data_IF_518945095726
#
_entry.id   IF_518945095726
#
_cell.length_a   1.000
_cell.length_b   1.000
_cell.length_c   1.000
_cell.angle_alpha   90.00
_cell.angle_beta   90.00
_cell.angle_gamma   90.00
#
_symmetry.space_group_name_H-M   'P 1'
#
loop_
_entity.id
_entity.type
_entity.pdbx_description
1 polymer ?
#
# COMPACT_ATOMS: atom_id res chain seq x y z
N UNK A 1 -1.48 -6.22 15.02
CA UNK A 1 -1.19 -5.45 16.17
C UNK A 1 -0.92 -4.21 16.30
N UNK A 2 0.06 -3.45 15.65
CA UNK A 2 0.06 -2.25 15.95
C UNK A 2 -1.40 -1.26 15.35
N UNK A 3 -1.61 -2.12 14.08
CA UNK A 3 -3.62 -1.00 13.99
C UNK A 3 -4.36 -1.55 14.92
N UNK A 4 -4.59 -2.64 15.32
CA UNK A 4 -5.67 -3.14 16.27
C UNK A 4 -5.37 -2.24 17.85
N UNK A 5 -4.27 -1.71 18.24
CA UNK A 5 -4.05 -0.95 19.30
C UNK A 5 -3.81 0.46 19.57
N UNK A 6 -3.82 1.02 18.08
CA UNK A 6 -4.39 2.18 17.91
C UNK A 6 -5.40 3.37 18.14
N UNK A 7 -5.30 3.87 18.41
CA UNK A 7 -6.52 4.98 19.11
C UNK A 7 -6.52 6.34 18.30
N UNK A 8 -5.82 6.83 17.07
CA UNK A 8 -6.02 7.42 16.99
C UNK A 8 -6.75 7.76 15.54
N UNK A 9 -7.36 8.92 15.62
CA UNK A 9 -8.27 9.29 14.46
C UNK A 9 -7.73 8.86 12.54
N UNK A 10 -6.56 8.52 12.66
CA UNK A 10 -5.63 8.88 11.52
C UNK A 10 -4.71 8.18 12.30
N UNK A 11 -4.41 6.99 11.22
CA UNK A 11 -3.25 5.77 11.62
C UNK A 11 -2.30 6.26 10.29
N UNK A 12 -1.39 6.43 11.19
CA UNK A 12 0.22 6.66 10.17
C UNK A 12 0.88 5.28 10.22
N UNK A 13 1.58 4.58 9.18
CA UNK A 13 2.29 3.44 9.45
C UNK A 13 3.66 3.90 8.92
N UNK A 14 4.72 3.48 9.70
CA UNK A 14 6.38 3.90 9.32
C UNK A 14 7.03 2.96 9.42
N UNK A 15 8.58 2.38 8.32
CA UNK A 15 9.14 1.42 8.92
C UNK A 15 10.39 1.99 9.78
N UNK A 16 10.73 1.17 10.85
CA UNK A 16 12.00 1.85 11.56
C UNK A 16 12.97 1.40 11.25
N UNK A 17 13.53 1.38 10.09
CA UNK A 17 14.88 1.32 8.84
C UNK A 17 15.44 2.95 8.68
N UNK A 18 15.07 3.55 8.86
CA UNK A 18 14.90 5.24 8.49
C UNK A 18 15.03 5.40 7.32
N UNK A 19 14.23 4.72 6.50
CA UNK A 19 14.51 4.69 4.78
C UNK A 19 13.37 5.78 4.49
N UNK A 20 11.99 6.08 5.36
CA UNK A 20 11.12 7.42 5.01
C UNK A 20 11.28 7.98 6.22
N UNK A 21 11.00 9.17 5.96
CA UNK A 21 11.46 10.21 6.62
C UNK A 21 10.13 11.30 7.16
N UNK A 22 9.92 11.00 8.71
CA UNK A 22 9.00 11.45 9.57
C UNK A 22 8.78 12.93 9.21
N UNK A 23 9.52 13.98 8.28
CA UNK A 23 8.93 15.14 8.05
C UNK A 23 8.18 14.96 6.79
N UNK A 24 7.71 14.01 5.95
CA UNK A 24 6.25 14.11 5.19
C UNK A 24 5.31 13.63 5.86
N UNK A 25 5.50 13.58 6.86
CA UNK A 25 4.00 13.15 7.54
C UNK A 25 2.50 14.08 7.48
N UNK A 26 3.31 15.39 7.27
CA UNK A 26 2.05 16.85 7.34
C UNK A 26 2.13 16.98 6.02
N UNK A 27 2.65 17.10 4.92
CA UNK A 27 2.36 16.77 3.51
C UNK A 27 1.08 15.56 3.26
N UNK A 28 1.36 14.27 4.13
CA UNK A 28 0.66 13.11 3.46
C UNK A 28 -0.91 13.43 4.68
N UNK A 29 -0.98 14.52 5.76
CA UNK A 29 -1.66 14.78 6.49
C UNK A 29 -2.77 15.64 5.88
N UNK A 30 -2.07 16.56 4.53
CA UNK A 30 -2.57 17.74 4.04
C UNK A 30 -3.41 16.91 2.86
N UNK A 31 -2.72 15.69 2.23
CA UNK A 31 -3.47 15.13 0.95
C UNK A 31 -4.18 14.47 1.90
N UNK A 32 -4.37 13.94 3.03
CA UNK A 32 -5.77 13.25 3.49
C UNK A 32 -7.18 14.03 3.68
N UNK A 33 -6.62 14.89 3.54
CA UNK A 33 -7.89 15.94 3.71
C UNK A 33 -8.82 15.44 3.07
N UNK A 34 -8.75 15.26 1.56
CA UNK A 34 -9.06 15.00 0.16
C UNK A 34 -9.62 13.65 -0.25
N UNK A 35 -8.84 12.77 0.84
CA UNK A 35 -8.60 11.13 0.25
C UNK A 35 -9.10 10.27 1.50
N UNK A 36 -9.03 9.23 1.56
CA UNK A 36 -9.16 8.33 3.27
C UNK A 36 -8.24 7.71 3.00
N UNK A 37 -7.12 7.52 2.24
CA UNK A 37 -6.16 7.04 2.57
C UNK A 37 -4.95 7.58 1.38
N UNK A 38 -3.42 7.90 1.97
CA UNK A 38 -2.64 8.65 1.08
C UNK A 38 -1.48 7.27 1.54
N UNK A 39 -0.69 6.93 -0.29
CA UNK A 39 0.46 6.36 0.23
C UNK A 39 1.42 6.84 -0.16
N UNK A 40 2.67 7.15 0.15
CA UNK A 40 3.95 7.37 0.37
C UNK A 40 4.88 6.74 -1.05
N UNK A 41 4.45 7.58 -2.10
CA UNK A 41 5.26 7.27 -3.66
C UNK A 41 6.66 7.33 -3.50
N UNK A 42 7.91 6.28 -3.99
CA UNK A 42 9.29 6.70 -4.11
C UNK A 42 9.41 7.15 -5.49
N UNK A 43 8.18 6.86 -6.29
CA UNK A 43 8.50 7.19 -7.39
C UNK A 43 9.70 8.72 -7.99
N UNK A 44 9.51 9.62 -7.67
CA UNK A 44 10.46 10.63 -7.70
C UNK A 44 11.72 10.81 -7.16
N UNK A 45 11.80 10.03 -6.20
CA UNK A 45 13.21 10.01 -5.94
C UNK A 45 14.22 8.35 -5.92
N UNK A 46 13.27 7.67 -7.24
CA UNK A 46 13.81 6.54 -7.68
C UNK A 46 15.16 7.15 -8.19
N UNK A 47 15.53 8.14 -8.87
CA UNK A 47 16.71 8.27 -9.71
C UNK A 47 18.09 8.74 -8.79
N UNK A 48 17.82 8.81 -8.04
CA UNK A 48 19.36 9.16 -7.17
C UNK A 48 20.14 8.20 -6.44
N UNK A 49 21.01 7.33 -7.56
CA UNK A 49 21.65 5.87 -6.78
C UNK A 49 21.15 4.47 -6.90
N UNK A 50 20.01 4.32 -7.18
CA UNK A 50 19.47 3.23 -7.78
C UNK A 50 19.57 2.32 -8.81
N UNK A 51 20.45 1.28 -8.91
CA UNK A 51 20.23 0.28 -9.69
C UNK A 51 19.50 0.54 -11.09
N UNK A 52 19.87 0.27 -11.84
CA UNK A 52 18.73 0.23 -12.92
C UNK A 52 18.05 -0.33 -13.49
N UNK A 53 18.13 -1.97 -13.00
CA UNK A 53 17.87 -3.14 -12.54
C UNK A 53 16.81 -3.48 -11.76
N UNK A 54 16.92 -2.55 -10.31
CA UNK A 54 15.79 -2.42 -9.57
C UNK A 54 14.87 -1.75 -9.79
N UNK A 55 14.89 -0.68 -10.65
CA UNK A 55 14.42 0.67 -11.06
C UNK A 55 13.02 -0.14 -11.85
N UNK A 56 13.91 -1.31 -12.91
CA UNK A 56 13.07 -1.37 -14.05
C UNK A 56 12.37 -2.75 -13.36
N UNK A 57 12.63 -3.65 -12.87
CA UNK A 57 11.98 -4.98 -11.38
C UNK A 57 10.98 -4.38 -11.17
N UNK A 58 11.10 -3.37 -10.30
CA UNK A 58 10.16 -2.71 -9.79
C UNK A 58 8.90 -1.85 -10.98
N UNK A 59 9.19 -1.52 -11.50
CA UNK A 59 8.07 -1.32 -12.45
C UNK A 59 7.29 -1.81 -13.51
N UNK A 60 8.03 -2.83 -13.85
CA UNK A 60 7.55 -4.45 -14.42
C UNK A 60 6.99 -5.22 -13.04
N UNK A 61 7.31 -4.91 -12.01
CA UNK A 61 6.12 -5.52 -11.41
C UNK A 61 4.88 -4.97 -10.66
N UNK A 62 5.00 -3.68 -10.42
CA UNK A 62 4.03 -2.85 -10.26
C UNK A 62 2.97 -2.41 -11.71
N UNK A 63 3.29 -2.80 -13.25
CA UNK A 63 2.71 -3.10 -14.27
C UNK A 63 2.29 -4.16 -14.08
N UNK A 64 2.67 -5.45 -13.95
CA UNK A 64 1.66 -6.56 -13.79
C UNK A 64 0.66 -6.80 -13.08
N UNK A 65 1.55 -6.35 -11.48
CA UNK A 65 -0.05 -5.53 -10.54
C UNK A 65 -0.84 -5.40 -10.59
N UNK A 66 -0.95 -4.25 -11.41
CA UNK A 66 -1.92 -3.01 -12.21
C UNK A 66 -2.71 -3.37 -12.82
N UNK A 67 -2.01 -4.15 -13.95
CA UNK A 67 -2.99 -4.86 -14.78
C UNK A 67 -3.83 -6.01 -14.29
N UNK A 68 -3.16 -6.70 -13.27
CA UNK A 68 -3.90 -7.93 -13.44
C UNK A 68 -5.02 -7.62 -12.13
N UNK A 69 -4.91 -6.14 -11.17
CA UNK A 69 -5.45 -5.83 -10.72
C UNK A 69 -6.25 -4.95 -10.57
N UNK A 70 -6.46 -4.37 -12.28
CA UNK A 70 -7.35 -3.54 -12.58
C UNK A 70 -6.68 -1.64 -11.69
N UNK A 71 -5.65 -1.77 -11.77
CA UNK A 71 -5.44 -0.64 -10.62
C UNK A 71 -4.06 0.57 -11.23
N UNK A 72 -4.15 2.05 -10.40
CA UNK A 72 -3.11 2.68 -10.92
C UNK A 72 -2.57 2.81 -9.52
N UNK A 73 -1.13 2.20 -9.30
CA UNK A 73 -0.64 2.37 -7.91
C UNK A 73 1.32 2.71 -8.39
N UNK A 74 1.74 3.46 -8.14
CA UNK A 74 2.81 3.75 -8.81
C UNK A 74 3.83 3.20 -7.71
N UNK A 75 3.65 2.98 -6.40
CA UNK A 75 4.97 2.58 -5.82
C UNK A 75 3.91 1.04 -4.35
N UNK A 76 3.77 -0.13 -5.06
CA UNK A 76 3.24 -1.21 -3.97
C UNK A 76 3.95 -1.32 -2.85
N UNK A 77 5.03 -0.84 -3.01
CA UNK A 77 6.51 -1.54 -2.26
C UNK A 77 6.31 -0.36 -0.80
N UNK A 78 6.30 0.62 -1.47
CA UNK A 78 6.57 1.78 -0.31
C UNK A 78 4.58 1.58 1.01
N UNK A 79 5.46 1.37 2.32
CA UNK A 79 4.97 1.17 3.39
C UNK A 79 4.62 2.54 4.52
N UNK A 80 5.32 3.25 3.98
CA UNK A 80 4.58 5.27 4.54
C UNK A 80 2.91 5.37 4.01
N UNK A 81 2.22 5.36 5.02
CA UNK A 81 0.75 5.36 4.77
C UNK A 81 0.54 6.19 5.98
N UNK A 82 -0.62 6.79 5.94
CA UNK A 82 -1.82 7.72 6.34
C UNK A 82 -3.11 7.36 5.94
N UNK A 83 -3.86 7.04 6.40
CA UNK A 83 -5.52 6.64 6.54
C UNK A 83 -5.96 7.11 7.94
N UNK A 84 -7.16 7.18 7.49
CA UNK A 84 -8.67 6.95 8.56
C UNK A 84 -8.81 5.87 9.19
N UNK A 85 -9.00 5.89 10.18
CA UNK A 85 -8.93 4.58 11.20
C UNK A 85 -10.20 3.58 10.42
N UNK A 86 -11.39 3.92 9.98
CA UNK A 86 -12.38 3.76 9.23
C UNK A 86 -12.12 2.66 7.93
N UNK A 87 -10.81 3.21 7.64
CA UNK A 87 -10.84 2.50 5.82
C UNK A 87 -10.20 1.19 6.24
N UNK A 88 -9.69 0.55 7.75
CA UNK A 88 -9.11 -0.86 8.07
C UNK A 88 -10.18 -1.57 8.42
N UNK A 89 -11.46 -0.67 8.67
CA UNK A 89 -12.36 -1.87 9.75
C UNK A 89 -13.05 -2.79 9.07
N UNK A 90 -13.08 -2.44 7.47
CA UNK A 90 -13.99 -3.83 6.78
C UNK A 90 -12.77 -4.45 5.79
N UNK A 91 -11.64 -4.07 5.98
CA UNK A 91 -10.57 -5.09 5.12
C UNK A 91 -10.12 -6.37 5.64
N UNK A 92 -10.57 -7.20 4.67
CA UNK A 92 -9.92 -8.33 5.19
C UNK A 92 -8.26 -8.88 5.02
N UNK A 93 -7.89 -8.73 6.30
CA UNK A 93 -6.38 -9.05 6.54
C UNK A 93 -5.82 -10.35 5.91
N UNK A 94 -5.22 -10.62 5.40
CA UNK A 94 -4.91 -11.94 5.35
C UNK A 94 -2.76 -11.89 5.32
N UNK A 95 -2.54 -12.79 5.57
CA UNK A 95 -0.60 -13.50 5.64
C UNK A 95 -0.01 -12.55 4.11
N UNK A 96 0.37 -11.30 4.21
CA UNK A 96 0.74 -10.64 2.81
C UNK A 96 0.01 -9.80 2.38
N UNK A 97 -1.42 -9.14 3.18
CA UNK A 97 -2.17 -8.35 2.97
C UNK A 97 -1.55 -6.49 3.10
N UNK A 98 -0.34 -6.28 3.74
CA UNK A 98 0.35 -5.15 3.75
C UNK A 98 1.18 -4.87 2.23
N UNK A 99 1.16 -5.71 1.53
CA UNK A 99 1.55 -5.72 0.14
C UNK A 99 0.13 -5.17 -1.05
N UNK A 100 -0.81 -5.22 -0.72
CA UNK A 100 -2.15 -5.00 -0.99
C UNK A 100 -2.93 -4.12 -0.61
N UNK A 101 -2.70 -3.36 0.48
CA UNK A 101 -3.55 -2.68 1.05
C UNK A 101 -3.98 -1.73 1.06
N UNK A 102 -3.30 -1.14 0.24
CA UNK A 102 -4.32 0.46 -1.06
C UNK A 102 -5.02 0.02 -1.77
N UNK A 103 -5.02 -0.97 -2.75
CA UNK A 103 -5.90 -2.10 -3.37
C UNK A 103 -7.28 -2.82 -2.62
N UNK A 104 -6.99 -3.32 -1.60
CA UNK A 104 -7.96 -3.66 -0.14
C UNK A 104 -8.80 -2.64 0.17
N UNK A 105 -8.09 -1.46 0.47
CA UNK A 105 -8.94 -0.38 0.77
C UNK A 105 -10.16 0.24 -0.32
N UNK A 106 -9.43 0.43 -1.29
CA UNK A 106 -10.06 0.95 -2.81
C UNK A 106 -10.97 -0.29 -2.66
N UNK A 107 -11.46 -1.62 -2.49
CA UNK A 107 -12.11 -2.17 -3.08
C UNK A 107 -13.45 -2.26 -1.48
N UNK A 108 -12.81 -1.87 -0.65
CA UNK A 108 -14.31 -1.22 0.33
C UNK A 108 -14.35 -0.14 -0.28
N UNK A 109 -13.72 0.91 -1.10
CA UNK A 109 -14.86 1.88 -1.47
C UNK A 109 -14.18 3.09 -1.03
N UNK A 110 -13.22 3.19 -0.76
CA UNK A 110 -12.35 4.42 0.10
C UNK A 110 -11.49 4.79 -0.75
N UNK A 111 -11.38 6.40 -1.32
CA UNK A 111 -10.61 7.11 -2.06
C UNK A 111 -9.27 6.83 -1.61
N UNK A 112 -8.22 6.27 -2.45
CA UNK A 112 -6.46 6.23 -2.22
C UNK A 112 -6.00 7.25 -3.24
N UNK A 113 -5.00 8.06 -2.56
CA UNK A 113 -4.23 8.36 -3.50
C UNK A 113 -2.47 8.56 -3.14
N UNK A 114 -1.97 8.80 -4.02
CA UNK A 114 -0.38 8.66 -3.81
C UNK A 114 0.60 10.33 -3.37
N UNK A 115 1.28 10.51 -2.96
CA UNK A 115 2.10 11.68 -2.75
C UNK A 115 3.80 11.26 -2.27
N UNK A 116 4.78 12.06 -3.62
CA UNK A 116 6.17 11.95 -3.46
C UNK A 116 6.44 11.76 -1.75
N UNK A 117 7.17 10.75 -1.22
CA UNK A 117 7.80 10.96 -0.01
C UNK A 117 9.17 10.65 -0.73
N UNK A 118 10.33 11.44 0.61
CA UNK A 118 11.56 11.18 0.59
C UNK A 118 12.06 10.13 0.86
N UNK A 119 13.31 9.60 0.64
CA UNK A 119 13.70 8.12 1.10
C UNK A 119 15.41 8.13 1.20
N UNK A 120 15.75 8.12 2.20
CA UNK A 120 17.06 7.90 2.84
C UNK A 120 17.87 6.41 1.98
N UNK A 121 19.18 6.82 1.72
CA UNK A 121 19.46 5.71 1.09
C UNK A 121 19.85 4.44 2.09
N UNK A 122 19.78 3.14 1.81
CA UNK A 122 19.79 1.87 2.79
C UNK A 122 21.60 2.08 3.18
N UNK A 123 21.87 1.70 4.70
CA UNK A 123 22.82 1.94 5.05
C UNK A 123 23.61 0.35 5.59
N UNK A 124 23.06 -0.99 5.06
CA UNK A 124 23.47 -2.19 4.65
C UNK A 124 22.30 -2.84 4.53
N UNK A 125 22.33 -3.69 3.69
CA UNK A 125 22.19 -5.67 3.77
C UNK A 125 21.60 -5.98 2.22
N UNK A 126 22.65 -7.52 2.21
CA UNK A 126 23.05 -8.02 1.50
C UNK A 126 21.77 -8.83 1.15
N UNK A 127 20.54 -8.72 0.41
CA UNK A 127 19.56 -9.64 0.76
C UNK A 127 19.89 -10.91 -0.42
N UNK A 128 20.49 -11.77 0.12
CA UNK A 128 20.38 -13.09 -0.70
C UNK A 128 20.21 -14.68 -0.67
N UNK A 129 19.03 -14.43 0.32
CA UNK A 129 18.14 -15.76 0.85
C UNK A 129 16.91 -15.41 1.12
N UNK A 130 15.84 -15.46 -0.07
CA UNK A 130 14.52 -15.25 0.14
C UNK A 130 13.58 -15.09 -0.90
N UNK A 131 14.23 -14.31 -1.57
CA UNK A 131 13.49 -13.73 -3.04
C UNK A 131 12.36 -14.23 -3.92
N UNK A 132 12.46 -15.86 -4.37
CA UNK A 132 12.12 -16.22 -5.50
C UNK A 132 10.79 -16.71 -4.44
N UNK A 133 11.12 -17.20 -3.10
CA UNK A 133 9.75 -17.61 -2.15
C UNK A 133 9.13 -16.48 -1.97
N UNK A 134 9.23 -15.07 -1.66
CA UNK A 134 8.59 -14.09 -1.72
C UNK A 134 7.76 -13.63 -2.79
N UNK A 135 8.44 -13.46 -4.38
CA UNK A 135 8.17 -13.67 -5.24
C UNK A 135 6.67 -14.58 -5.82
N UNK A 136 6.92 -16.10 -5.19
CA UNK A 136 5.63 -17.05 -5.39
C UNK A 136 4.56 -16.54 -4.83
N UNK A 137 5.49 -16.33 -3.87
CA UNK A 137 3.94 -16.03 -2.21
C UNK A 137 2.94 -14.59 -2.70
N UNK A 138 4.20 -13.91 -2.86
CA UNK A 138 3.43 -12.29 -3.18
C UNK A 138 2.91 -12.53 -4.88
N UNK A 139 2.72 -13.66 -5.48
CA UNK A 139 2.20 -13.68 -6.97
C UNK A 139 0.90 -14.53 -7.03
N UNK A 140 0.88 -15.41 -5.82
CA UNK A 140 -0.29 -16.18 -5.08
C UNK A 140 -1.51 -15.22 -4.62
N UNK A 141 -1.09 -14.41 -4.00
CA UNK A 141 -1.82 -13.63 -3.23
C UNK A 141 -2.37 -12.37 -4.26
N UNK A 142 -1.71 -12.27 -5.55
CA UNK A 142 -2.04 -11.18 -5.94
C UNK A 142 -3.10 -11.59 -7.03
N UNK A 143 -3.35 -13.53 -7.20
CA UNK A 143 -4.50 -14.09 -7.93
C UNK A 143 -5.41 -14.43 -7.38
N UNK A 144 -5.59 -14.05 -5.98
CA UNK A 144 -6.43 -13.86 -4.78
C UNK A 144 -6.91 -12.90 -4.52
N UNK A 145 -6.29 -11.19 -4.89
CA UNK A 145 -6.96 -9.96 -4.69
C UNK A 145 -7.47 -9.95 -5.72
N UNK A 146 -6.81 -9.98 -6.59
CA UNK A 146 -7.90 -10.23 -8.10
C UNK A 146 -9.24 -10.89 -8.02
N UNK A 147 -8.87 -12.07 -7.64
CA UNK A 147 -10.36 -13.33 -7.67
C UNK A 147 -11.26 -12.62 -6.72
N UNK A 148 -10.96 -11.68 -5.28
CA UNK A 148 -11.62 -11.35 -4.49
C UNK A 148 -12.59 -10.20 -5.65
N UNK A 149 -11.42 -9.44 -5.93
CA UNK A 149 -11.95 -7.95 -6.45
C UNK A 149 -13.38 -8.60 -7.30
N UNK A 150 -12.67 -9.43 -8.26
CA UNK A 150 -13.83 -9.94 -9.42
C UNK A 150 -15.10 -10.07 -9.18
N UNK A 151 -15.17 -10.78 -7.18
CA UNK A 151 -16.36 -11.30 -6.95
C UNK A 151 -17.05 -10.74 -5.59
N UNK A 152 -16.59 -9.57 -6.07
CA UNK A 152 -16.97 -8.66 -4.36
C UNK A 152 -18.44 -8.39 -4.81
N UNK A 153 -19.77 -8.98 -3.69
CA UNK A 153 -20.42 -8.63 -3.77
C UNK A 153 -20.71 -7.08 -2.73
N UNK A 154 -21.58 -6.14 -3.45
CA UNK A 154 -21.95 -4.67 -3.18
C UNK A 154 -23.42 -5.04 -2.58
N UNK A 155 -23.80 -4.67 -1.37
CA UNK A 155 -24.89 -4.57 -0.72
C UNK A 155 -25.18 -3.41 0.05
N UNK A 156 -26.92 -3.09 -0.17
CA UNK A 156 -26.94 -2.13 0.71
C UNK A 156 -27.58 -2.57 1.53
N UNK A 157 -27.66 -2.49 2.88
CA UNK A 157 -29.59 -3.28 4.13
C UNK A 157 -30.28 -1.87 3.83
N UNK A 158 -31.07 -2.26 3.30
CA UNK A 158 -32.14 -1.39 3.34
C UNK A 158 -33.12 -1.47 4.71
N UNK A 159 -33.04 -0.56 5.94
CA UNK A 159 -33.94 -1.09 7.11
C UNK A 159 -35.73 -0.69 6.31
N UNK A 160 -36.18 -1.79 6.04
CA UNK A 160 -37.77 -0.80 5.79
C UNK A 160 -38.27 -0.69 7.11
N UNK A 161 -38.51 0.75 6.83
CA UNK A 161 -39.39 1.61 7.89
C UNK A 161 -40.91 1.28 7.62
N UNK A 162 -41.18 0.18 9.05
CA UNK A 162 -42.45 0.33 9.50
C UNK A 162 -43.18 1.72 8.97
#
# INVERSE_FOLDING_TARGET
AGMQTARGRYIATLDADLQNDPKDLPTMLEALKNADCVCGTRAATRGKGDNWIRIASSRIANWVRNKLSGENISDAGCTYRVFKRECIAHVKFFNGAHRFLPTLIKMEGFRVVEVPVSTNPRFSGTSHYGVWNRLFKSFRDLLAVRWMKSRQIRYEISEMRD
#
